data_IF_685332113409
#
_entry.id   IF_685332113409
#
_cell.length_a   1.000
_cell.length_b   1.000
_cell.length_c   1.000
_cell.angle_alpha   90.00
_cell.angle_beta   90.00
_cell.angle_gamma   90.00
#
_symmetry.space_group_name_H-M   'P 1'
#
loop_
_entity.id
_entity.type
_entity.pdbx_description
1 polymer ?
#
# COMPACT_ATOMS: atom_id res chain seq x y z
N UNK A 1 -0.61 49.76 -15.79
CA UNK A 1 0.50 49.32 -14.19
C UNK A 1 -0.38 48.53 -13.39
N UNK A 2 -1.50 48.07 -13.65
CA UNK A 2 -2.43 47.04 -13.35
C UNK A 2 -2.11 45.62 -14.19
N UNK A 3 -2.38 45.78 -15.42
CA UNK A 3 -1.77 44.63 -16.01
C UNK A 3 -1.01 43.71 -15.76
N UNK A 4 0.13 44.31 -14.84
CA UNK A 4 1.46 43.58 -14.96
C UNK A 4 1.60 42.86 -13.42
N UNK A 5 0.68 43.66 -12.42
CA UNK A 5 0.18 42.81 -11.00
C UNK A 5 -0.51 41.69 -10.91
N UNK A 6 -1.68 41.70 -11.96
CA UNK A 6 -2.17 40.17 -12.31
C UNK A 6 -1.59 39.70 -13.10
N UNK A 7 -0.78 39.27 -13.83
CA UNK A 7 0.24 38.69 -14.36
C UNK A 7 1.10 37.65 -13.43
N UNK A 8 1.19 38.72 -12.43
CA UNK A 8 2.44 38.62 -11.60
C UNK A 8 1.40 37.39 -10.21
N UNK A 9 0.43 38.09 -10.27
CA UNK A 9 -0.18 37.23 -9.34
C UNK A 9 -0.68 35.79 -9.79
N UNK A 10 -0.88 35.72 -10.59
CA UNK A 10 -1.49 34.48 -11.37
C UNK A 10 -0.75 33.32 -11.48
N UNK A 11 0.86 34.10 -11.72
CA UNK A 11 1.81 33.22 -11.71
C UNK A 11 2.82 32.13 -10.25
N UNK A 12 2.20 33.47 -9.13
CA UNK A 12 2.19 32.90 -7.92
C UNK A 12 1.33 31.99 -7.36
N UNK A 13 -0.09 32.01 -8.11
CA UNK A 13 -1.02 31.02 -7.91
C UNK A 13 -1.30 29.83 -8.22
N UNK A 14 -0.34 29.66 -9.44
CA UNK A 14 -0.21 28.93 -9.86
C UNK A 14 1.40 28.02 -9.66
N UNK A 15 2.30 28.78 -9.06
CA UNK A 15 3.14 28.15 -8.29
C UNK A 15 2.95 27.57 -7.12
N UNK A 16 2.12 28.04 -5.93
CA UNK A 16 1.67 27.26 -5.08
C UNK A 16 0.81 26.10 -5.21
N UNK A 17 0.12 26.05 -6.36
CA UNK A 17 -0.34 24.64 -6.23
C UNK A 17 0.34 23.47 -6.42
N UNK A 18 1.47 23.50 -7.20
CA UNK A 18 2.57 22.82 -6.78
C UNK A 18 3.65 22.49 -6.24
N UNK A 19 3.58 22.89 -4.78
CA UNK A 19 4.14 22.43 -3.38
C UNK A 19 3.47 21.72 -2.38
N UNK A 20 2.26 21.09 -3.37
CA UNK A 20 1.43 19.99 -1.86
C UNK A 20 1.21 18.76 -2.82
N UNK A 21 2.35 18.42 -3.42
CA UNK A 21 2.46 17.39 -4.33
C UNK A 21 3.99 17.13 -3.36
N UNK A 22 3.95 17.13 -1.98
CA UNK A 22 5.14 16.05 -1.20
C UNK A 22 4.70 14.86 -1.62
N UNK A 23 5.28 13.73 -2.21
CA UNK A 23 5.49 12.20 -2.12
C UNK A 23 5.88 12.11 -0.36
N UNK A 24 4.57 11.73 0.44
CA UNK A 24 4.93 11.42 1.70
C UNK A 24 5.17 9.85 1.51
N UNK A 25 6.42 9.64 0.79
CA UNK A 25 6.71 8.32 1.57
C UNK A 25 6.69 7.78 2.35
N UNK A 26 5.82 7.11 2.76
CA UNK A 26 5.30 6.44 4.19
C UNK A 26 6.44 5.41 4.07
N UNK A 27 7.44 5.47 5.01
CA UNK A 27 8.48 4.59 5.77
C UNK A 27 7.81 3.75 7.12
N UNK A 28 7.36 3.39 6.91
CA UNK A 28 6.16 2.23 7.73
C UNK A 28 7.68 0.45 8.07
N UNK A 29 8.26 1.35 8.74
CA UNK A 29 9.03 -0.20 9.36
C UNK A 29 8.19 -1.21 10.00
N UNK A 30 7.58 -2.24 9.77
CA UNK A 30 7.06 -3.22 10.63
C UNK A 30 7.85 -2.94 12.01
N UNK A 31 7.40 -3.00 12.56
CA UNK A 31 7.87 -3.75 14.08
C UNK A 31 7.06 -4.98 15.05
N UNK A 32 7.14 -5.62 16.08
CA UNK A 32 6.55 -6.57 16.09
C UNK A 32 5.28 -5.87 17.22
N UNK A 33 5.81 -4.57 17.91
CA UNK A 33 5.06 -3.45 18.83
C UNK A 33 3.98 -3.30 17.84
N UNK A 34 4.12 -2.54 16.81
CA UNK A 34 3.56 -2.11 16.07
C UNK A 34 2.38 -3.07 15.32
N UNK A 35 2.49 -4.25 15.17
CA UNK A 35 1.50 -5.01 14.19
C UNK A 35 0.85 -5.74 15.84
N UNK A 36 1.24 -5.60 17.16
CA UNK A 36 0.15 -5.91 18.35
C UNK A 36 -0.90 -4.55 18.49
N UNK A 37 -0.73 -3.53 17.58
CA UNK A 37 -1.92 -2.27 17.93
C UNK A 37 -2.30 -1.87 16.51
N UNK A 38 -1.50 -2.47 15.26
CA UNK A 38 -1.97 -2.17 13.90
C UNK A 38 -3.93 -2.35 13.94
N UNK A 39 -4.59 -1.53 13.22
CA UNK A 39 -5.79 -1.61 12.14
C UNK A 39 -5.70 -2.01 10.96
N UNK A 40 -5.25 -2.79 9.99
CA UNK A 40 -5.26 -3.19 8.59
C UNK A 40 -6.22 -2.63 8.08
N UNK A 41 -7.43 -2.80 8.60
CA UNK A 41 -8.68 -1.65 8.08
C UNK A 41 -8.67 -0.60 7.89
N UNK A 42 -8.37 -0.08 8.89
CA UNK A 42 -8.55 1.19 9.00
C UNK A 42 -7.27 2.00 7.95
N UNK A 43 -6.28 1.24 8.09
CA UNK A 43 -5.21 1.70 7.13
C UNK A 43 -5.43 1.87 5.67
N UNK A 44 -5.72 -0.02 5.36
CA UNK A 44 -6.17 -0.12 4.17
C UNK A 44 -7.21 1.54 4.03
N UNK A 45 -8.59 1.57 4.38
CA UNK A 45 -9.20 2.62 4.33
C UNK A 45 -8.43 4.11 4.31
N UNK A 46 -7.87 3.87 4.89
CA UNK A 46 -6.60 5.99 4.97
C UNK A 46 -5.75 5.58 3.34
N UNK A 47 -5.04 4.74 3.23
CA UNK A 47 -4.40 4.53 1.93
C UNK A 47 -5.49 4.36 0.43
N UNK A 48 -6.74 3.88 0.61
CA UNK A 48 -7.59 3.87 -0.44
C UNK A 48 -7.95 5.39 -0.46
N UNK A 49 -8.17 5.92 0.54
CA UNK A 49 -8.82 7.11 0.61
C UNK A 49 -7.94 8.35 -0.20
N UNK A 50 -6.68 7.78 -0.53
CA UNK A 50 -5.32 8.55 -0.94
C UNK A 50 -4.95 8.46 -2.14
N UNK A 51 -5.95 7.06 -2.83
CA UNK A 51 -5.80 6.81 -3.99
C UNK A 51 -4.23 5.83 -4.28
N UNK A 52 -3.78 5.55 -3.19
CA UNK A 52 -3.04 4.20 -2.63
C UNK A 52 -3.06 2.88 -2.80
N UNK A 53 -2.93 2.51 -3.98
CA UNK A 53 -3.86 0.96 -4.51
C UNK A 53 -2.79 -0.29 -3.89
N UNK A 54 -1.17 0.29 -3.43
CA UNK A 54 -0.12 -1.08 -3.35
C UNK A 54 -0.62 -1.70 -2.21
N UNK A 55 -0.23 -2.95 -2.70
CA UNK A 55 -0.50 -3.68 -1.43
C UNK A 55 0.92 -4.27 -0.44
N UNK A 56 0.45 -5.30 0.51
CA UNK A 56 1.74 -5.64 1.42
C UNK A 56 1.88 -7.31 1.08
N UNK A 57 3.48 -7.58 0.65
CA UNK A 57 3.87 -8.66 0.30
C UNK A 57 4.68 -9.14 1.72
N UNK A 58 4.59 -10.99 2.12
CA UNK A 58 4.91 -11.35 2.81
C UNK A 58 6.32 -12.34 2.44
N UNK A 59 7.64 -11.96 2.81
CA UNK A 59 8.72 -13.09 2.43
C UNK A 59 8.64 -14.34 3.14
N UNK A 60 8.59 -15.27 2.03
CA UNK A 60 8.51 -16.72 3.27
C UNK A 60 9.79 -17.67 1.85
N UNK A 61 9.24 -18.69 1.26
CA UNK A 61 10.08 -20.01 0.42
C UNK A 61 10.04 -18.75 -1.08
N UNK A 62 8.81 -18.29 -1.69
CA UNK A 62 8.50 -16.94 -1.94
C UNK A 62 7.77 -15.70 -1.44
N UNK A 63 7.95 -14.28 -2.17
CA UNK A 63 7.05 -13.67 -1.78
C UNK A 63 5.39 -13.88 -2.56
N UNK A 64 4.80 -13.67 -1.48
CA UNK A 64 3.17 -13.66 -1.58
C UNK A 64 2.41 -12.27 -1.19
N UNK A 65 1.22 -12.16 -1.65
CA UNK A 65 0.75 -11.15 -1.23
C UNK A 65 -0.73 -11.56 -0.41
N UNK A 66 -0.54 -11.94 0.45
CA UNK A 66 -2.19 -12.38 1.21
C UNK A 66 -3.09 -11.58 0.98
N UNK A 67 -4.00 -12.63 0.86
CA UNK A 67 -5.14 -12.09 0.71
C UNK A 67 -5.62 -10.88 -0.72
N UNK A 68 -4.75 -11.39 -1.33
CA UNK A 68 -5.14 -10.65 -3.11
C UNK A 68 -4.36 -11.95 -3.86
N UNK A 69 -4.95 -12.21 -4.95
CA UNK A 69 -4.33 -12.79 -5.80
C UNK A 69 -2.67 -12.57 -6.42
N UNK A 70 -1.68 -13.26 -6.50
CA UNK A 70 -0.53 -12.41 -6.91
C UNK A 70 -0.62 -12.04 -7.87
N UNK A 71 -1.30 -12.37 -8.97
CA UNK A 71 -1.31 -12.15 -10.59
C UNK A 71 -2.31 -10.90 -10.78
N UNK A 72 -3.11 -11.00 -10.02
CA UNK A 72 -3.87 -9.31 -9.86
C UNK A 72 -3.01 -7.81 -9.82
N UNK A 73 -1.38 -8.17 -9.51
CA UNK A 73 -0.49 -6.88 -8.53
C UNK A 73 0.37 -6.74 -9.48
N UNK A 74 0.48 -5.47 -10.08
CA UNK A 74 1.89 -5.91 -10.61
C UNK A 74 3.55 -5.17 -9.32
N UNK A 75 4.41 -6.09 -9.73
CA UNK A 75 5.46 -6.21 -8.92
C UNK A 75 5.97 -4.88 -8.41
N UNK A 76 5.58 -3.40 -9.61
CA UNK A 76 5.59 -1.94 -8.51
C UNK A 76 4.59 -1.58 -7.97
N UNK A 77 3.50 -2.54 -7.74
CA UNK A 77 2.49 -2.35 -6.19
C UNK A 77 2.76 -3.18 -5.19
N UNK A 78 3.53 -3.75 -4.87
CA UNK A 78 4.18 -4.77 -4.06
C UNK A 78 5.27 -4.04 -3.05
N UNK A 79 4.91 -3.63 -1.60
CA UNK A 79 5.33 -3.36 -0.80
C UNK A 79 5.83 -4.49 -0.32
N UNK A 80 7.12 -5.15 0.46
CA UNK A 80 7.23 -5.90 0.97
C UNK A 80 7.08 -5.52 2.77
N UNK A 81 6.76 -6.17 3.49
CA UNK A 81 6.80 -6.37 4.93
C UNK A 81 8.08 -6.58 5.06
N UNK A 82 9.08 -5.97 5.32
CA UNK A 82 10.94 -6.38 5.96
C UNK A 82 10.78 -6.72 7.08
N UNK A 83 11.76 -8.37 6.80
CA UNK A 83 11.53 -8.65 8.50
C UNK A 83 10.39 -10.00 8.43
N UNK A 84 9.74 -9.72 7.46
CA UNK A 84 9.20 -11.55 7.40
C UNK A 84 10.27 -12.40 6.80
N UNK A 85 10.16 -13.67 7.23
CA UNK A 85 11.02 -15.03 6.47
C UNK A 85 10.51 -16.24 6.42
N UNK A 86 10.95 -16.92 5.50
CA UNK A 86 10.73 -18.68 6.44
C UNK A 86 10.98 -19.01 7.41
N UNK A 87 12.50 -18.44 7.77
CA UNK A 87 13.17 -18.52 8.64
C UNK A 87 12.90 -18.35 10.14
N UNK A 88 12.53 -18.99 11.04
CA UNK A 88 11.54 -18.93 12.00
C UNK A 88 12.32 -19.41 13.51
N UNK A 89 13.47 -18.55 13.91
CA UNK A 89 14.54 -18.91 14.80
C UNK A 89 14.61 -18.85 16.37
N UNK A 90 13.34 -17.67 16.39
CA UNK A 90 12.85 -16.93 17.69
C UNK A 90 11.06 -17.49 17.69
N UNK A 91 10.93 -17.38 19.00
CA UNK A 91 9.04 -17.13 19.29
C UNK A 91 9.16 -15.84 18.87
N UNK A 92 9.50 -14.59 19.39
CA UNK A 92 9.13 -13.52 18.35
C UNK A 92 9.21 -13.46 16.98
N UNK A 93 10.47 -13.62 16.02
CA UNK A 93 10.17 -13.71 14.96
C UNK A 93 8.90 -14.84 14.57
N UNK A 94 8.78 -15.79 15.12
CA UNK A 94 7.29 -16.19 14.76
C UNK A 94 6.11 -15.86 14.64
N UNK A 95 5.93 -14.88 16.33
CA UNK A 95 5.09 -13.84 15.99
C UNK A 95 4.98 -12.69 15.30
N UNK A 96 6.26 -12.20 15.03
CA UNK A 96 6.29 -10.63 13.49
C UNK A 96 6.01 -11.67 12.40
N UNK A 97 6.11 -13.23 11.81
CA UNK A 97 5.81 -13.06 10.66
C UNK A 97 4.68 -13.97 10.50
N UNK A 98 3.74 -14.12 11.69
CA UNK A 98 2.42 -14.44 11.66
C UNK A 98 1.56 -13.12 11.62
N UNK A 99 1.71 -12.03 12.51
CA UNK A 99 0.97 -11.22 12.71
C UNK A 99 1.76 -10.13 11.20
N UNK A 100 2.45 -10.16 10.57
CA UNK A 100 2.71 -9.50 9.08
C UNK A 100 2.10 -9.94 8.39
N UNK A 101 1.69 -11.35 8.25
CA UNK A 101 1.03 -12.02 7.30
C UNK A 101 -0.70 -11.65 7.80
N UNK A 102 -0.95 -11.97 8.90
CA UNK A 102 -2.25 -11.53 9.32
C UNK A 102 -2.81 -9.88 8.81
N UNK A 103 -1.32 -9.01 8.88
CA UNK A 103 -1.86 -7.95 8.63
C UNK A 103 -1.98 -7.26 7.13
N UNK A 104 -1.38 -8.04 6.35
CA UNK A 104 -0.90 -8.04 5.19
C UNK A 104 -2.22 -8.16 4.36
N UNK A 105 -3.04 -9.97 4.96
CA UNK A 105 -4.12 -10.19 4.57
C UNK A 105 -5.33 -9.40 4.55
N UNK A 106 -5.57 -8.64 5.30
CA UNK A 106 -6.30 -7.89 5.88
C UNK A 106 -6.39 -6.65 5.05
N UNK A 107 -5.17 -6.18 5.30
CA UNK A 107 -5.04 -4.39 4.24
C UNK A 107 -5.82 -4.95 2.95
N UNK A 108 -5.01 -5.85 2.24
CA UNK A 108 -5.07 -6.43 0.66
C UNK A 108 -6.15 -6.62 0.58
N UNK A 109 -6.94 -7.54 0.88
CA UNK A 109 -8.23 -7.54 0.69
C UNK A 109 -9.69 -6.35 0.71
N UNK A 110 -8.82 -5.53 1.59
CA UNK A 110 -9.90 -4.21 1.41
C UNK A 110 -9.08 -3.59 0.40
N UNK A 111 -8.37 -3.35 -0.18
CA UNK A 111 -7.54 -3.03 -1.26
C UNK A 111 -8.25 -4.28 -2.83
N UNK A 112 -8.45 -5.39 -2.59
CA UNK A 112 -8.99 -6.06 -3.31
C UNK A 112 -10.62 -5.65 -3.62
N UNK A 113 -11.45 -6.05 -2.72
CA UNK A 113 -12.44 -5.55 -2.62
C UNK A 113 -12.58 -3.84 -3.11
N UNK A 114 -12.15 -3.04 -3.13
CA UNK A 114 -11.91 -1.48 -3.76
C UNK A 114 -11.84 -1.74 -5.10
N UNK A 115 -10.88 -2.44 -5.79
CA UNK A 115 -10.56 -2.55 -7.11
C UNK A 115 -11.98 -3.40 -7.55
N UNK A 116 -12.71 -4.57 -7.12
CA UNK A 116 -13.14 -4.81 -7.89
C UNK A 116 -14.82 -3.84 -8.28
N UNK A 117 -15.04 -3.39 -6.88
CA UNK A 117 -16.19 -2.88 -6.74
C UNK A 117 -16.14 -1.24 -7.57
N UNK A 118 -14.43 -1.07 -8.05
CA UNK A 118 -14.19 0.07 -9.25
C UNK A 118 -14.39 -0.51 -10.76
N UNK A 119 -15.02 -1.58 -10.54
CA UNK A 119 -14.58 -2.56 -11.64
C UNK A 119 -13.45 -3.50 -12.45
N UNK A 120 -12.87 -3.60 -11.81
CA UNK A 120 -11.56 -4.34 -11.98
C UNK A 120 -11.40 -5.63 -11.96
N UNK A 121 -11.46 -6.38 -12.97
CA UNK A 121 -11.68 -7.58 -13.30
C UNK A 121 -10.63 -8.09 -13.18
N UNK A 122 -9.67 -8.54 -11.76
CA UNK A 122 -8.28 -9.52 -12.17
C UNK A 122 -8.73 -11.22 -12.24
N UNK A 123 -10.54 -11.09 -11.99
CA UNK A 123 -10.95 -12.95 -11.94
C UNK A 123 -11.16 -13.62 -13.68
N UNK A 124 -10.71 -13.06 -14.71
CA UNK A 124 -10.75 -13.54 -15.74
C UNK A 124 -9.36 -13.74 -16.67
N UNK A 125 -8.26 -13.24 -16.01
CA UNK A 125 -7.16 -13.96 -16.84
C UNK A 125 -6.89 -15.25 -16.61
N UNK A 126 -7.29 -15.92 -15.86
CA UNK A 126 -7.28 -17.52 -15.72
C UNK A 126 -8.00 -18.54 -16.37
N UNK A 127 -8.65 -18.01 -17.04
CA UNK A 127 -9.40 -19.14 -18.29
C UNK A 127 -8.54 -19.41 -19.34
N UNK A 128 -8.10 -18.47 -19.81
CA UNK A 128 -6.88 -18.68 -21.36
C UNK A 128 -6.00 -19.43 -21.00
N UNK A 129 -5.23 -20.41 -20.16
CA UNK A 129 -4.46 -21.17 -19.80
C UNK A 129 -4.88 -22.55 -19.90
#
# INVERSE_FOLDING_TARGET
>A
MEEVLLNKISTIVILLYFITACSYEVEQPFTLDYLYQADPTADAREALARGDLRVYGVYGYSMTTPGIRRECVDEENIIPIEGTSDTRQSYEEAQFNTLAHLYAEYYNSHVEFYMLYQGDTCIDKSREG
#
